data_IF_737924890201
#
_entry.id   IF_737924890201
#
_cell.length_a   1.000
_cell.length_b   1.000
_cell.length_c   1.000
_cell.angle_alpha   90.00
_cell.angle_beta   90.00
_cell.angle_gamma   90.00
#
_symmetry.space_group_name_H-M   'P 1'
#
loop_
_entity.id
_entity.type
_entity.pdbx_description
1 polymer ?
#
# COMPACT_ATOMS: atom_id res chain seq x y z
N UNK A 1 1.50 -3.60 -16.69
CA UNK A 1 1.82 -4.70 -15.90
C UNK A 1 2.12 -5.06 -14.21
N UNK A 2 2.36 -5.99 -13.68
CA UNK A 2 2.03 -6.32 -12.24
C UNK A 2 3.00 -7.52 -12.23
N UNK A 3 4.40 -7.24 -11.21
CA UNK A 3 4.85 -8.64 -10.61
C UNK A 3 3.64 -9.06 -9.51
N UNK A 4 3.53 -10.41 -9.61
CA UNK A 4 2.78 -11.40 -8.65
C UNK A 4 3.96 -11.91 -7.71
N UNK A 5 3.11 -12.50 -6.71
CA UNK A 5 3.71 -13.15 -5.40
C UNK A 5 4.74 -14.25 -6.00
N UNK A 6 4.20 -15.12 -7.13
CA UNK A 6 4.96 -16.05 -7.77
C UNK A 6 5.86 -15.97 -8.76
N UNK A 7 6.64 -14.77 -8.73
CA UNK A 7 7.59 -14.37 -9.74
C UNK A 7 7.04 -14.20 -10.99
N UNK A 8 5.72 -13.89 -11.36
CA UNK A 8 4.90 -14.28 -12.74
C UNK A 8 5.01 -12.44 -12.86
N UNK A 9 4.03 -11.93 -13.47
CA UNK A 9 4.06 -10.77 -14.30
C UNK A 9 2.62 -10.65 -14.66
N UNK A 10 1.93 -10.04 -14.37
CA UNK A 10 0.01 -10.25 -14.99
C UNK A 10 0.41 -9.17 -15.80
N UNK A 11 -0.35 -8.52 -16.99
CA UNK A 11 -0.67 -7.82 -17.98
C UNK A 11 -1.76 -7.49 -18.18
N UNK A 12 -2.67 -6.19 -17.90
CA UNK A 12 -4.13 -6.43 -17.47
C UNK A 12 -4.24 -4.43 -16.62
N UNK A 13 -5.36 -4.54 -16.40
CA UNK A 13 -6.14 -3.72 -15.42
C UNK A 13 -5.87 -3.92 -13.77
N UNK A 14 -5.94 -2.99 -12.75
CA UNK A 14 -5.77 -3.33 -11.50
C UNK A 14 -6.89 -3.91 -11.15
N UNK A 15 -7.75 -3.61 -11.20
CA UNK A 15 -9.01 -4.42 -11.07
C UNK A 15 -9.14 -6.55 -11.79
N UNK A 16 -8.59 -6.16 -12.65
CA UNK A 16 -8.43 -7.78 -13.02
C UNK A 16 -7.24 -8.69 -12.70
N UNK A 17 -6.36 -7.84 -11.81
CA UNK A 17 -5.05 -8.42 -11.45
C UNK A 17 -5.44 -9.26 -10.07
N UNK A 18 -4.35 -9.99 -9.76
CA UNK A 18 -4.41 -10.88 -8.63
C UNK A 18 -4.54 -9.98 -6.97
N UNK A 19 -4.23 -8.76 -7.27
CA UNK A 19 -4.02 -7.65 -5.91
C UNK A 19 -5.63 -7.56 -5.74
N UNK A 20 -6.36 -7.06 -6.50
CA UNK A 20 -7.43 -6.41 -6.61
C UNK A 20 -8.15 -6.81 -5.24
N UNK A 21 -8.90 -5.84 -4.79
CA UNK A 21 -9.57 -6.37 -3.35
C UNK A 21 -8.89 -6.63 -2.31
N UNK A 22 -8.04 -7.37 -2.53
CA UNK A 22 -7.24 -8.01 -1.14
C UNK A 22 -6.31 -6.88 -0.07
N UNK A 23 -6.61 -7.08 1.18
CA UNK A 23 -6.25 -6.40 1.75
C UNK A 23 -4.56 -6.94 2.31
N UNK A 24 -4.19 -5.74 2.88
CA UNK A 24 -2.72 -5.97 3.42
C UNK A 24 -2.45 -5.67 4.65
N UNK A 25 -1.61 -6.90 5.36
CA UNK A 25 -1.44 -6.32 6.87
C UNK A 25 -0.35 -5.92 7.03
N UNK A 26 0.57 -4.64 7.52
CA UNK A 26 1.38 -4.09 7.64
C UNK A 26 1.95 -4.29 9.45
N UNK A 27 3.07 -4.98 9.75
CA UNK A 27 3.25 -4.89 11.22
C UNK A 27 3.56 -4.05 11.75
N UNK A 28 3.39 -3.72 12.96
CA UNK A 28 3.48 -2.53 13.69
C UNK A 28 5.31 -2.15 14.07
N UNK A 29 6.09 -3.17 13.82
CA UNK A 29 7.66 -2.64 13.66
C UNK A 29 8.11 -2.12 12.37
N UNK A 30 7.41 -1.92 11.22
CA UNK A 30 7.98 -1.54 9.78
C UNK A 30 7.01 0.10 9.72
N UNK A 31 6.87 0.58 11.01
CA UNK A 31 6.30 1.95 11.18
C UNK A 31 7.70 3.24 11.33
N UNK A 32 8.47 3.30 10.41
CA UNK A 32 9.75 3.84 10.78
C UNK A 32 9.37 5.31 10.37
N UNK A 33 9.97 6.17 11.66
CA UNK A 33 9.06 8.21 11.67
C UNK A 33 8.48 8.15 12.61
N UNK A 34 8.65 8.19 13.34
CA UNK A 34 7.06 8.58 15.09
C UNK A 34 6.86 10.16 14.70
N UNK A 35 7.17 10.57 13.56
CA UNK A 35 7.05 12.00 13.30
C UNK A 35 5.47 12.96 13.27
N UNK A 36 4.62 11.63 12.00
CA UNK A 36 3.06 12.25 11.56
C UNK A 36 2.87 10.93 11.32
N UNK A 37 1.56 10.74 12.41
CA UNK A 37 0.49 9.64 12.49
C UNK A 37 -0.07 9.26 11.68
N UNK A 38 0.34 8.49 10.57
CA UNK A 38 -0.30 7.82 9.51
C UNK A 38 0.42 7.54 8.27
N UNK A 39 2.36 7.48 8.31
CA UNK A 39 2.76 7.72 7.74
C UNK A 39 4.10 6.92 7.72
N UNK A 40 4.66 5.73 7.18
CA UNK A 40 5.73 4.46 6.72
C UNK A 40 6.44 4.78 6.05
N UNK A 41 7.68 4.78 6.14
CA UNK A 41 8.67 3.73 5.44
C UNK A 41 8.82 2.64 5.09
N UNK A 42 8.65 1.66 3.86
CA UNK A 42 8.74 0.46 4.50
C UNK A 42 9.43 -0.12 3.26
N UNK A 43 9.61 -1.52 3.20
CA UNK A 43 10.38 -2.28 1.76
C UNK A 43 9.25 -2.35 0.90
N UNK A 44 9.88 -2.18 -0.90
CA UNK A 44 8.98 -2.33 -1.81
C UNK A 44 7.77 -3.59 -1.58
N UNK A 45 6.50 -3.41 -1.54
CA UNK A 45 5.49 -4.15 -1.48
C UNK A 45 4.90 -4.24 -2.92
N UNK A 46 4.67 -5.03 -3.68
CA UNK A 46 4.18 -5.03 -5.09
C UNK A 46 2.29 -4.17 -4.84
N UNK A 47 1.93 -5.44 -4.38
CA UNK A 47 0.42 -4.87 -3.70
C UNK A 47 -0.21 -3.60 -3.35
N UNK A 48 0.85 -3.18 -2.78
CA UNK A 48 1.11 -1.81 -2.02
C UNK A 48 0.67 -0.70 -2.74
N UNK A 49 -0.26 -0.23 -3.50
CA UNK A 49 -0.73 1.01 -3.93
C UNK A 49 -2.09 2.09 -3.32
N UNK A 50 -2.62 3.19 -3.92
CA UNK A 50 -3.18 3.79 -3.40
C UNK A 50 -4.55 3.21 -3.33
N UNK A 51 -5.45 3.01 -2.28
CA UNK A 51 -7.03 2.77 -1.97
C UNK A 51 -6.79 1.36 -1.77
N UNK A 52 -5.87 0.65 -1.22
CA UNK A 52 -5.60 -1.00 -0.46
C UNK A 52 -5.97 -0.57 0.83
N UNK A 53 -6.90 -1.24 1.56
CA UNK A 53 -7.34 -1.67 2.99
C UNK A 53 -5.81 -1.89 3.91
N UNK A 54 -5.48 -1.29 4.42
CA UNK A 54 -4.36 -1.32 5.25
C UNK A 54 -4.37 -1.29 6.75
N UNK A 55 -5.20 -2.06 7.38
CA UNK A 55 -4.33 -2.16 8.75
C UNK A 55 -5.63 -1.57 9.15
N UNK A 56 -6.85 -1.99 9.06
CA UNK A 56 -8.52 -1.18 9.21
C UNK A 56 -8.20 0.35 8.58
N UNK A 57 -7.48 0.92 7.74
CA UNK A 57 -7.46 2.29 7.19
C UNK A 57 -7.51 1.79 5.65
N UNK A 58 -7.23 3.21 4.63
CA UNK A 58 -7.17 2.97 3.92
C UNK A 58 -5.73 3.54 3.42
N UNK A 59 -4.83 2.68 2.40
CA UNK A 59 -3.63 3.62 1.56
C UNK A 59 -4.37 5.12 0.55
N UNK A 60 -3.62 6.10 0.86
CA UNK A 60 -3.85 7.32 0.12
C UNK A 60 -2.82 8.11 -0.45
N UNK A 61 -1.59 7.48 -0.28
CA UNK A 61 -0.71 8.29 -0.92
C UNK A 61 0.45 6.91 -1.15
N UNK A 62 1.13 6.57 -2.15
CA UNK A 62 2.13 5.47 -2.16
C UNK A 62 3.18 6.34 -3.13
N UNK A 63 4.24 6.09 -3.17
CA UNK A 63 5.10 6.34 -3.79
C UNK A 63 6.28 6.02 -3.58
N UNK A 64 7.08 5.57 -4.48
CA UNK A 64 8.93 4.55 -4.37
C UNK A 64 9.95 6.19 -4.19
N UNK A 65 10.82 5.86 -3.52
CA UNK A 65 11.75 6.41 -3.01
C UNK A 65 13.31 5.89 -2.61
N UNK A 66 14.13 5.97 -3.32
CA UNK A 66 15.14 5.03 -3.03
C UNK A 66 14.75 3.76 -3.23
N UNK A 67 14.76 2.85 -2.60
CA UNK A 67 14.52 1.38 -2.10
C UNK A 67 13.64 1.01 -1.40
N UNK A 68 13.09 2.10 -1.11
CA UNK A 68 11.44 1.74 -0.41
C UNK A 68 10.41 2.38 -0.68
N UNK A 69 9.56 1.95 -0.27
CA UNK A 69 7.95 2.80 -0.45
C UNK A 69 7.54 3.50 0.61
N UNK A 70 6.94 5.01 0.44
CA UNK A 70 6.65 5.44 1.55
C UNK A 70 5.34 5.87 1.08
N UNK A 71 3.90 5.28 2.21
CA UNK A 71 2.86 4.76 2.45
C UNK A 71 2.39 6.43 3.50
N UNK A 72 1.24 6.28 3.23
CA UNK A 72 0.24 7.44 3.68
C UNK A 72 -1.33 6.63 4.27
N UNK A 73 -2.06 6.31 5.42
CA UNK A 73 -2.99 5.97 5.39
C UNK A 73 -4.09 6.84 6.27
N UNK A 74 -5.48 6.70 5.89
CA UNK A 74 -6.33 7.31 6.55
C UNK A 74 -7.53 6.29 6.98
N UNK A 75 -8.24 6.10 8.11
CA UNK A 75 -9.68 5.19 8.34
C UNK A 75 -10.77 5.67 6.91
N UNK A 76 -10.80 6.88 6.77
CA UNK A 76 -11.62 6.92 5.97
C UNK A 76 -11.31 8.23 4.88
N UNK A 77 -10.70 8.36 4.05
CA UNK A 77 -10.49 9.00 2.68
C UNK A 77 -11.58 9.68 1.75
N UNK A 78 -12.46 9.45 2.05
CA UNK A 78 -13.80 9.43 0.90
C UNK A 78 -14.64 10.35 1.73
N UNK A 79 -15.20 9.96 2.79
CA UNK A 79 -15.82 11.03 3.79
C UNK A 79 -15.06 12.38 4.10
N UNK A 80 -16.03 13.49 2.83
CA UNK A 80 -15.33 15.23 3.54
C UNK A 80 -16.20 15.13 4.33
N UNK A 81 -14.98 15.46 5.72
CA UNK A 81 -15.73 16.54 6.93
C UNK A 81 -16.50 17.56 6.41
#
# INVERSE_FOLDING_TARGET
WQQQGDGKVFVGSWADSYWAGRSLELPIGYQTNFGISNRANIACIPRLRPGVLLNNSYATKVYLSGNFMNVTWSADPWTSK
#
